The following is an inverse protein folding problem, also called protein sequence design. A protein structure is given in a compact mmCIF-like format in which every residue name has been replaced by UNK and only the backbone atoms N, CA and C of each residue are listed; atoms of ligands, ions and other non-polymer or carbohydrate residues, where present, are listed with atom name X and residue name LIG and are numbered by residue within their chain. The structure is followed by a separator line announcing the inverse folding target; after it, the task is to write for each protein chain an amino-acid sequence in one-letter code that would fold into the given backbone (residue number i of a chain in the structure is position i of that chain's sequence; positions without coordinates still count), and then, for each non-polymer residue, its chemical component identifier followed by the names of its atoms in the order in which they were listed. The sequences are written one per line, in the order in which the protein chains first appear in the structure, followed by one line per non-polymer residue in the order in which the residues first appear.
data_IF_663841213146
#
_entry.id   IF_663841213146
#
_cell.length_a   1.000
_cell.length_b   1.000
_cell.length_c   1.000
_cell.angle_alpha   90.00
_cell.angle_beta   90.00
_cell.angle_gamma   90.00
#
_symmetry.space_group_name_H-M   'P 1'
#
loop_
_entity.id
_entity.type
_entity.pdbx_description
1 polymer ?
#
# COMPACT_ATOMS: atom_id res chain seq x y z
N UNK A 1 -16.91 7.47 -11.01
CA UNK A 1 -15.51 6.66 -11.01
C UNK A 1 -14.27 6.66 -10.08
N UNK A 2 -15.32 6.06 -8.42
CA UNK A 2 -15.01 6.53 -7.41
C UNK A 2 -14.77 5.55 -6.46
N UNK A 3 -14.78 4.00 -6.95
CA UNK A 3 -15.01 2.83 -5.87
C UNK A 3 -14.01 2.02 -5.68
N UNK A 4 -12.60 2.51 -6.58
CA UNK A 4 -11.24 1.70 -6.85
C UNK A 4 -10.19 2.33 -5.94
N UNK A 5 -10.03 3.30 -5.62
CA UNK A 5 -9.43 4.37 -5.39
C UNK A 5 -8.58 3.92 -3.61
N UNK A 6 -9.68 3.74 -3.28
CA UNK A 6 -8.91 3.70 -1.17
C UNK A 6 -9.09 2.15 -0.75
N UNK A 7 -9.15 0.93 -2.05
CA UNK A 7 -9.21 -0.52 -1.17
C UNK A 7 -7.84 -1.17 -1.64
N UNK A 8 -6.75 -0.58 -2.21
CA UNK A 8 -5.50 -0.78 -2.27
C UNK A 8 -4.11 -0.67 -1.65
N UNK A 9 -3.75 0.21 -1.18
CA UNK A 9 -2.86 0.34 -0.78
C UNK A 9 -2.44 -0.85 0.97
N UNK A 10 -3.08 -1.97 1.04
CA UNK A 10 -2.57 -2.44 2.09
C UNK A 10 -2.78 -3.88 1.90
N UNK A 11 -2.71 -4.47 0.02
CA UNK A 11 -2.61 -5.91 -0.41
C UNK A 11 -2.21 -5.47 -1.43
N UNK A 12 -2.30 -4.56 -2.34
CA UNK A 12 -1.79 -4.42 -3.52
C UNK A 12 -0.56 -4.96 -4.01
N UNK A 13 0.79 -5.12 -2.82
CA UNK A 13 2.12 -5.91 -2.52
C UNK A 13 1.75 -7.31 -2.78
N UNK A 14 0.46 -7.44 -2.94
CA UNK A 14 0.70 -9.47 -3.16
C UNK A 14 0.21 -9.68 -4.23
N UNK A 15 -0.73 -8.82 -4.72
CA UNK A 15 -1.06 -9.07 -6.32
C UNK A 15 -0.55 -8.31 -7.66
N UNK A 16 0.18 -7.09 -7.01
CA UNK A 16 1.40 -6.67 -8.04
C UNK A 16 2.36 -7.16 -8.08
N UNK A 17 3.19 -8.21 -7.06
CA UNK A 17 4.19 -8.99 -6.69
C UNK A 17 3.38 -10.30 -8.23
N UNK A 18 2.76 -10.37 -8.45
CA UNK A 18 2.11 -11.69 -9.01
C UNK A 18 1.87 -11.44 -10.64
N UNK A 19 1.75 -10.12 -10.71
CA UNK A 19 1.03 -9.93 -11.76
C UNK A 19 2.06 -8.75 -13.18
N UNK A 20 2.87 -8.27 -12.61
CA UNK A 20 4.20 -7.19 -13.24
C UNK A 20 4.99 -7.96 -14.01
N UNK A 21 4.31 -9.05 -14.68
CA UNK A 21 5.47 -9.67 -15.54
C UNK A 21 4.70 -10.47 -16.81
N UNK A 22 4.35 -9.56 -17.87
CA UNK A 22 3.91 -9.62 -19.26
C UNK A 22 4.57 -8.65 -19.70
N UNK A 23 5.07 -8.55 -20.82
CA UNK A 23 6.30 -7.25 -21.74
C UNK A 23 7.73 -7.41 -21.02
N UNK A 24 8.55 -8.12 -21.24
CA UNK A 24 9.05 -7.90 -22.76
C UNK A 24 9.94 -9.14 -22.71
N UNK A 25 9.89 -9.98 -24.16
CA UNK A 25 10.61 -10.98 -24.69
C UNK A 25 11.91 -9.86 -25.81
N UNK A 26 13.18 -9.72 -25.50
CA UNK A 26 14.22 -10.03 -26.33
C UNK A 26 14.75 -10.92 -26.33
N UNK A 27 15.48 -11.12 -27.35
CA UNK A 27 16.48 -12.69 -28.15
C UNK A 27 17.92 -11.87 -27.58
N UNK A 28 18.37 -12.57 -27.19
CA UNK A 28 20.03 -12.63 -26.97
C UNK A 28 20.91 -14.34 -26.84
N UNK A 29 20.97 -14.81 -28.15
CA UNK A 29 22.15 -15.36 -28.51
C UNK A 29 23.01 -16.18 -27.72
N UNK A 30 23.01 -17.57 -28.12
CA UNK A 30 23.63 -18.54 -27.27
C UNK A 30 25.09 -19.18 -27.64
N UNK A 31 26.29 -18.78 -27.09
CA UNK A 31 27.39 -19.82 -27.20
C UNK A 31 28.73 -19.54 -26.39
N UNK A 32 28.79 -20.66 -26.01
CA UNK A 32 30.08 -21.19 -25.18
C UNK A 32 30.40 -19.65 -23.81
N UNK A 33 30.46 -20.62 -22.64
CA UNK A 33 31.59 -21.17 -22.07
C UNK A 33 31.46 -22.58 -21.34
N UNK A 34 32.26 -23.56 -21.30
CA UNK A 34 32.53 -24.68 -20.58
C UNK A 34 32.97 -24.39 -19.17
N UNK A 35 32.34 -25.52 -18.76
CA UNK A 35 33.36 -26.24 -17.22
C UNK A 35 34.18 -24.80 -16.15
N UNK A 36 33.29 -24.39 -14.88
CA UNK A 36 33.35 -25.20 -13.76
C UNK A 36 32.61 -24.75 -12.92
N UNK A 37 30.90 -24.96 -13.08
CA UNK A 37 30.00 -24.26 -11.82
C UNK A 37 29.41 -25.41 -11.00
N UNK A 38 29.24 -26.63 -11.55
CA UNK A 38 27.95 -27.42 -10.75
C UNK A 38 27.93 -27.21 -8.95
N UNK A 39 28.66 -26.37 -7.79
CA UNK A 39 28.25 -26.60 -7.27
C UNK A 39 27.48 -24.61 -7.01
N UNK A 40 27.56 -23.78 -8.15
CA UNK A 40 27.24 -22.06 -8.23
C UNK A 40 25.91 -22.53 -9.12
N UNK A 41 25.74 -23.28 -9.96
CA UNK A 41 24.72 -22.86 -10.86
C UNK A 41 23.08 -23.36 -10.11
N UNK A 42 23.04 -24.40 -9.01
CA UNK A 42 22.01 -24.63 -8.92
C UNK A 42 21.06 -23.80 -7.56
N UNK A 43 21.80 -22.13 -7.12
CA UNK A 43 21.12 -21.10 -7.18
C UNK A 43 20.83 -20.21 -7.40
N UNK A 44 20.80 -20.76 -9.08
CA UNK A 44 20.15 -19.94 -9.99
C UNK A 44 19.15 -20.58 -10.88
N UNK A 45 19.40 -21.66 -10.51
CA UNK A 45 18.30 -22.13 -11.64
C UNK A 45 16.79 -22.72 -11.14
N UNK A 46 15.91 -22.14 -10.28
CA UNK A 46 14.86 -23.01 -9.58
C UNK A 46 13.69 -23.39 -10.28
N UNK A 47 13.73 -24.80 -10.30
CA UNK A 47 12.77 -25.56 -11.42
C UNK A 47 11.47 -25.11 -10.71
N UNK A 48 10.90 -25.84 -11.47
CA UNK A 48 9.12 -26.26 -11.07
C UNK A 48 9.37 -27.68 -9.65
N UNK A 49 10.18 -28.50 -10.31
CA UNK A 49 10.17 -29.75 -9.08
C UNK A 49 10.56 -29.53 -7.89
N UNK A 50 11.08 -28.01 -7.65
CA UNK A 50 12.15 -27.86 -6.17
C UNK A 50 11.15 -27.45 -5.34
N UNK A 51 9.86 -26.92 -5.97
CA UNK A 51 8.70 -26.07 -5.58
C UNK A 51 8.52 -27.62 -4.46
N UNK A 52 7.81 -26.77 -3.45
CA UNK A 52 7.33 -27.27 -2.18
C UNK A 52 5.67 -27.93 -2.55
N UNK A 53 4.88 -29.18 -2.62
CA UNK A 53 4.04 -29.02 -2.61
C UNK A 53 2.48 -27.87 -2.38
N UNK A 54 2.80 -27.51 -1.39
CA UNK A 54 2.03 -26.57 -1.10
C UNK A 54 2.42 -25.01 -2.03
N UNK A 55 3.54 -24.79 -2.38
CA UNK A 55 4.01 -24.09 -3.33
C UNK A 55 2.98 -24.27 -4.44
N UNK A 56 3.57 -25.44 -5.31
CA UNK A 56 3.47 -25.92 -6.60
C UNK A 56 1.63 -25.42 -6.52
N UNK A 57 0.52 -26.15 -5.35
CA UNK A 57 -0.82 -26.04 -5.66
C UNK A 57 -1.02 -24.13 -5.71
N UNK A 58 -0.27 -23.42 -5.57
CA UNK A 58 -0.83 -21.85 -5.40
C UNK A 58 0.01 -21.49 -6.38
N UNK A 59 1.08 -21.95 -6.68
CA UNK A 59 1.77 -21.46 -8.47
C UNK A 59 1.06 -22.06 -9.77
N UNK A 60 0.14 -23.00 -9.49
CA UNK A 60 -0.43 -23.72 -10.73
C UNK A 60 -0.23 -23.18 -11.49
N UNK A 61 -0.64 -22.31 -12.14
CA UNK A 61 -1.45 -21.13 -13.10
C UNK A 61 0.11 -20.63 -13.64
N UNK A 62 0.98 -20.48 -12.70
CA UNK A 62 2.72 -20.44 -13.65
C UNK A 62 3.56 -21.76 -14.18
N UNK A 63 2.93 -23.06 -14.12
CA UNK A 63 3.48 -23.76 -14.32
C UNK A 63 4.34 -24.15 -15.75
N UNK A 64 3.58 -23.52 -16.22
CA UNK A 64 4.02 -23.93 -18.13
C UNK A 64 4.89 -22.75 -18.14
N UNK A 65 5.07 -21.26 -17.76
CA UNK A 65 5.82 -20.52 -18.16
C UNK A 65 7.00 -20.42 -17.16
N UNK A 66 6.69 -20.96 -15.91
CA UNK A 66 7.64 -21.14 -15.09
C UNK A 66 9.60 -21.09 -15.08
N UNK A 67 9.95 -22.25 -16.04
CA UNK A 67 11.25 -22.10 -16.62
C UNK A 67 11.50 -20.58 -17.24
N UNK A 68 10.67 -20.15 -18.45
CA UNK A 68 11.25 -18.58 -18.80
C UNK A 68 10.44 -17.45 -17.62
N UNK A 69 10.79 -17.60 -16.65
CA UNK A 69 10.77 -16.81 -15.84
C UNK A 69 12.02 -16.28 -15.07
N UNK A 70 11.93 -14.93 -15.11
CA UNK A 70 13.60 -14.44 -14.00
C UNK A 70 13.48 -14.77 -13.10
N UNK A 71 14.32 -14.95 -12.22
CA UNK A 71 15.15 -15.58 -11.30
C UNK A 71 14.49 -14.34 -10.04
N UNK A 72 14.40 -12.97 -10.17
CA UNK A 72 13.96 -12.04 -9.66
C UNK A 72 12.22 -12.04 -9.31
N UNK A 73 12.15 -13.05 -10.35
CA UNK A 73 10.15 -12.72 -10.77
C UNK A 73 9.76 -13.98 -9.90
N UNK A 74 10.62 -15.42 -10.29
CA UNK A 74 10.61 -16.31 -8.89
C UNK A 74 10.87 -16.23 -7.73
N UNK A 75 11.62 -15.32 -7.37
CA UNK A 75 11.50 -15.35 -5.78
C UNK A 75 10.12 -14.13 -5.53
N UNK A 76 10.05 -13.45 -6.50
CA UNK A 76 8.43 -12.29 -6.18
C UNK A 76 7.37 -13.40 -5.99
N UNK A 77 7.36 -14.46 -6.93
CA UNK A 77 6.60 -15.66 -6.51
C UNK A 77 6.41 -15.97 -5.71
N UNK A 78 7.56 -16.67 -5.02
CA UNK A 78 7.72 -17.81 -3.98
C UNK A 78 7.39 -16.86 -2.55
N UNK A 79 7.89 -15.41 -2.63
CA UNK A 79 7.67 -14.68 -1.38
C UNK A 79 5.60 -13.82 -1.41
N UNK A 80 5.32 -14.43 -2.29
CA UNK A 80 4.01 -14.68 -2.91
C UNK A 80 3.32 -15.45 -1.85
N UNK A 81 4.18 -17.14 -2.40
CA UNK A 81 3.38 -17.89 -1.46
C UNK A 81 3.39 -17.69 -0.28
N UNK A 82 4.55 -17.71 0.35
CA UNK A 82 4.80 -17.57 1.86
C UNK A 82 3.84 -16.59 2.68
N UNK A 83 3.39 -15.60 2.30
CA UNK A 83 2.66 -14.43 2.31
C UNK A 83 1.13 -15.14 2.42
N UNK A 84 0.91 -15.89 1.60
CA UNK A 84 -0.58 -16.36 1.43
C UNK A 84 -0.91 -17.75 2.82
N UNK A 85 0.55 -18.45 2.75
CA UNK A 85 0.39 -20.01 3.64
C UNK A 85 0.33 -19.35 4.72
N UNK A 86 0.75 -18.04 5.53
CA UNK A 86 0.23 -17.38 6.53
C UNK A 86 -1.31 -16.14 6.75
N UNK A 87 -2.01 -16.51 5.81
CA UNK A 87 -2.86 -15.88 5.82
C UNK A 87 -3.98 -16.56 6.29
N UNK A 88 -4.90 -16.06 7.20
CA UNK A 88 -6.17 -16.62 7.66
C UNK A 88 -7.29 -17.01 6.75
N UNK A 89 -7.79 -17.73 6.93
CA UNK A 89 -9.28 -17.94 5.41
C UNK A 89 -9.98 -16.71 4.99
N UNK A 90 -10.38 -16.00 6.05
CA UNK A 90 -10.95 -14.59 6.22
C UNK A 90 -9.83 -13.60 4.74
N UNK A 91 -8.56 -13.50 5.43
CA UNK A 91 -7.59 -12.38 4.46
C UNK A 91 -7.55 -13.28 3.21
N UNK A 92 -7.16 -14.37 3.17
CA UNK A 92 -7.60 -15.21 1.58
C UNK A 92 -8.55 -15.33 1.14
N UNK A 93 -9.77 -14.91 2.01
CA UNK A 93 -11.03 -14.63 0.88
C UNK A 93 -10.98 -12.92 0.48
N UNK A 94 -10.42 -12.25 1.36
CA UNK A 94 -10.43 -10.88 1.01
C UNK A 94 -9.53 -10.48 -0.58
N UNK A 95 -8.27 -11.43 -0.54
CA UNK A 95 -7.45 -11.61 -1.31
C UNK A 95 -7.77 -12.21 -2.64
N UNK A 96 -8.78 -12.91 -2.43
CA UNK A 96 -9.20 -13.66 -3.81
C UNK A 96 -10.32 -12.42 -4.49
N UNK A 97 -10.96 -11.89 -3.59
CA UNK A 97 -12.09 -10.92 -3.86
C UNK A 97 -11.11 -9.77 -4.64
N UNK A 98 -10.13 -9.06 -4.48
CA UNK A 98 -8.96 -8.09 -4.74
C UNK A 98 -8.39 -8.57 -6.21
N UNK A 99 -7.77 -10.20 -6.55
CA UNK A 99 -7.58 -10.83 -7.72
C UNK A 99 -8.65 -10.85 -8.51
N UNK A 100 -9.78 -10.76 -8.31
CA UNK A 100 -11.06 -10.60 -9.15
C UNK A 100 -11.48 -9.40 -9.80
N UNK A 101 -11.15 -8.91 -8.73
CA UNK A 101 -11.37 -7.03 -9.68
C UNK A 101 -9.70 -6.50 -10.54
N UNK A 102 -8.89 -6.96 -10.14
CA UNK A 102 -8.07 -7.09 -10.48
C UNK A 102 -8.02 -7.61 -12.23
N UNK A 103 -8.25 -8.56 -12.05
CA UNK A 103 -8.32 -9.51 -13.71
C UNK A 103 -9.44 -8.94 -14.72
N UNK A 104 -10.39 -8.52 -13.85
CA UNK A 104 -11.64 -7.34 -14.83
C UNK A 104 -10.65 -5.89 -14.80
N UNK A 105 -9.39 -5.62 -14.54
CA UNK A 105 -9.33 -4.04 -14.65
C UNK A 105 -8.47 -3.95 -16.23
N UNK A 106 -8.90 -3.11 -17.01
CA UNK A 106 -8.31 -3.14 -18.28
C UNK A 106 -6.47 -2.51 -17.79
N UNK A 107 -6.00 -2.32 -19.05
CA UNK A 107 -4.55 -2.12 -18.84
C UNK A 107 -4.30 -0.70 -18.38
N UNK A 108 -5.34 0.35 -18.77
CA UNK A 108 -4.65 1.39 -17.91
C UNK A 108 -5.42 2.02 -16.89
N UNK A 109 -6.17 1.11 -16.06
CA UNK A 109 -6.91 0.85 -14.84
C UNK A 109 -5.30 0.28 -14.16
N UNK A 110 -5.10 -0.88 -14.55
CA UNK A 110 -3.71 -1.41 -14.33
C UNK A 110 -2.42 -0.32 -14.35
N UNK A 111 -2.49 0.46 -14.86
CA UNK A 111 -1.21 1.43 -14.86
C UNK A 111 -1.60 2.45 -13.87
N UNK A 112 -2.48 2.65 -13.97
CA UNK A 112 -3.01 4.00 -12.96
C UNK A 112 -2.78 3.19 -11.53
N UNK A 113 -3.01 1.76 -10.99
CA UNK A 113 -2.37 1.45 -9.98
C UNK A 113 -1.57 0.82 -9.37
N UNK A 114 -0.67 0.72 -10.35
CA UNK A 114 0.65 0.68 -10.56
C UNK A 114 1.45 1.65 -10.77
N UNK A 115 1.08 2.90 -10.68
CA UNK A 115 1.78 4.17 -10.99
C UNK A 115 1.34 4.84 -9.18
N UNK A 116 0.23 4.42 -8.49
CA UNK A 116 0.03 5.22 -7.31
C UNK A 116 0.48 4.43 -6.22
N UNK A 117 0.95 2.99 -6.52
CA UNK A 117 1.59 2.29 -5.70
C UNK A 117 3.33 2.32 -5.76
N UNK A 118 3.75 2.71 -6.79
CA UNK A 118 5.06 3.29 -6.81
C UNK A 118 5.40 4.86 -6.15
N UNK A 119 4.54 5.62 -6.58
CA UNK A 119 4.19 6.97 -5.39
C UNK A 119 3.69 6.20 -4.08
N UNK A 120 3.67 5.29 -3.53
CA UNK A 120 3.01 5.40 -2.21
C UNK A 120 4.87 4.77 -1.44
N UNK A 121 5.28 3.56 -2.50
CA UNK A 121 6.20 3.17 -1.83
C UNK A 121 7.84 4.26 -1.65
N UNK A 122 7.46 5.19 -2.53
CA UNK A 122 8.58 6.42 -2.72
C UNK A 122 8.26 7.17 -1.70
N UNK A 123 7.38 7.58 -0.84
CA UNK A 123 6.84 7.48 0.51
C UNK A 123 8.10 7.90 1.63
N UNK A 124 8.11 8.38 2.16
CA UNK A 124 9.13 8.29 3.97
C UNK A 124 8.45 7.22 4.49
N UNK A 125 9.03 6.32 5.26
CA UNK A 125 8.43 5.21 5.92
C UNK A 125 6.89 6.17 6.92
N UNK A 126 7.69 7.42 7.81
CA UNK A 126 6.46 8.16 8.21
C UNK A 126 5.18 8.57 7.17
N UNK A 127 5.29 9.08 6.09
CA UNK A 127 4.21 9.06 5.46
C UNK A 127 3.94 7.82 4.97
N UNK A 128 4.28 7.06 4.65
CA UNK A 128 3.42 5.62 4.57
C UNK A 128 2.71 4.97 5.71
N UNK A 129 3.72 5.38 6.94
CA UNK A 129 2.16 5.19 8.37
C UNK A 129 1.49 5.62 8.60
N UNK A 130 1.72 7.25 8.36
CA UNK A 130 0.34 8.04 8.35
C UNK A 130 -0.61 7.42 7.49
N UNK A 131 -0.52 7.63 5.92
CA UNK A 131 -1.58 6.96 4.99
C UNK A 131 -2.27 5.40 5.70
N UNK A 132 -1.20 4.61 6.18
CA UNK A 132 -1.85 3.31 6.35
C UNK A 132 -2.87 3.33 8.12
N UNK A 133 -2.42 4.16 8.77
CA UNK A 133 -3.05 5.05 10.15
C UNK A 133 -4.56 5.59 9.79
N UNK A 134 -4.59 6.80 8.68
CA UNK A 134 -5.63 6.94 7.47
C UNK A 134 -6.30 6.31 7.31
N UNK A 135 -6.42 5.29 6.34
CA UNK A 135 -6.43 4.34 6.21
C UNK A 135 -7.46 3.25 7.08
N UNK A 136 -7.03 2.87 7.61
CA UNK A 136 -7.55 1.81 8.83
C UNK A 136 -8.20 2.63 9.58
N UNK A 137 -8.16 3.65 9.98
CA UNK A 137 -9.54 4.86 10.50
C UNK A 137 -10.52 4.70 9.90
N UNK A 138 -10.32 5.06 8.50
CA UNK A 138 -11.22 5.27 7.64
C UNK A 138 -12.01 3.93 7.15
N UNK A 139 -11.74 2.90 7.44
CA UNK A 139 -12.23 1.28 7.49
C UNK A 139 -12.84 1.28 8.48
N UNK A 140 -12.37 1.85 9.65
CA UNK A 140 -13.07 1.33 11.02
C UNK A 140 -14.66 2.03 11.15
N UNK A 141 -14.90 2.74 10.07
CA UNK A 141 -16.13 3.81 10.39
C UNK A 141 -17.47 2.76 10.08
N UNK A 142 -18.42 3.26 10.85
CA UNK A 142 -19.67 2.61 9.94
C UNK A 142 -20.30 3.05 8.94
N UNK A 143 -20.86 2.35 8.22
CA UNK A 143 -20.92 2.70 6.65
C UNK A 143 -21.67 3.38 6.28
N UNK A 144 -22.72 4.00 7.08
CA UNK A 144 -23.35 5.46 6.66
C UNK A 144 -22.38 6.20 7.07
N UNK A 145 -21.73 5.74 8.10
CA UNK A 145 -20.15 7.03 7.74
C UNK A 145 -19.53 7.76 6.82
N UNK A 146 -18.94 6.08 6.36
CA UNK A 146 -18.34 5.64 5.18
C UNK A 146 -18.57 6.58 3.58
N UNK A 147 -19.99 6.14 3.57
CA UNK A 147 -20.56 6.54 2.63
C UNK A 147 -20.63 8.05 2.78
N UNK A 148 -21.17 8.75 3.40
CA UNK A 148 -21.51 9.94 3.54
C UNK A 148 -20.15 10.74 3.29
N UNK A 149 -19.10 10.66 3.97
CA UNK A 149 -17.98 10.92 3.77
C UNK A 149 -17.23 10.76 2.47
N UNK A 150 -17.93 9.61 1.64
CA UNK A 150 -17.47 9.60 -0.07
C UNK A 150 -18.23 10.31 -1.23
N UNK A 151 -19.97 10.35 -0.94
CA UNK A 151 -20.67 11.18 -1.07
C UNK A 151 -20.14 12.91 -1.33
N UNK A 152 -20.01 13.36 0.42
CA UNK A 152 -19.32 14.63 0.32
C UNK A 152 -18.31 14.91 -0.25
N UNK A 153 -16.88 14.11 -0.78
CA UNK A 153 -15.87 14.25 -1.23
C UNK A 153 -16.13 14.18 -2.97
N UNK A 154 -17.29 12.94 -3.48
CA UNK A 154 -17.89 13.04 -4.71
C UNK A 154 -18.55 14.20 -5.21
N UNK A 155 -19.45 14.85 -4.26
CA UNK A 155 -20.46 15.97 -4.77
C UNK A 155 -19.13 17.43 -4.80
N UNK A 156 -17.82 17.70 -4.03
CA UNK A 156 -16.94 18.28 -4.20
C UNK A 156 -16.51 18.74 -5.49
N UNK A 157 -16.62 20.30 -5.91
CA UNK A 157 -15.61 20.54 -7.20
C UNK A 157 -14.01 20.44 -7.14
N UNK A 158 -13.59 20.49 -8.38
CA UNK A 158 -12.36 20.92 -8.39
C UNK A 158 -11.52 21.43 -7.28
N UNK A 159 -11.99 22.70 -7.20
CA UNK A 159 -11.68 24.19 -6.13
C UNK A 159 -11.92 23.77 -5.00
N UNK A 160 -13.48 23.27 -4.82
CA UNK A 160 -14.05 23.16 -3.25
C UNK A 160 -12.79 21.70 -2.85
N UNK A 161 -12.20 20.66 -3.03
CA UNK A 161 -11.53 19.73 -2.87
C UNK A 161 -9.82 20.41 -2.55
N UNK A 162 -9.36 21.48 -3.79
CA UNK A 162 -8.23 22.13 -3.36
C UNK A 162 -8.60 23.09 -2.17
N UNK A 163 -9.86 23.41 -1.95
CA UNK A 163 -9.97 24.08 -0.81
C UNK A 163 -9.83 23.53 0.31
N UNK A 164 -10.48 22.73 0.48
CA UNK A 164 -10.40 21.32 1.68
C UNK A 164 -9.52 20.86 2.28
N UNK A 165 -8.62 20.30 0.96
CA UNK A 165 -7.20 20.25 1.39
C UNK A 165 -6.38 21.21 1.94
N UNK A 166 -6.48 22.79 1.59
CA UNK A 166 -5.53 23.72 1.90
C UNK A 166 -5.92 24.06 3.42
N UNK A 167 -7.35 23.52 3.56
CA UNK A 167 -7.82 23.96 5.17
C UNK A 167 -7.09 22.94 6.10
N UNK A 168 -6.76 21.41 5.71
CA UNK A 168 -6.83 20.56 6.02
C UNK A 168 -5.38 20.43 6.65
N UNK A 169 -4.61 20.87 5.74
CA UNK A 169 -2.73 21.04 5.97
C UNK A 169 -2.53 22.31 6.74
N UNK A 170 -2.78 23.29 6.55
CA UNK A 170 -2.92 24.64 7.52
C UNK A 170 -3.43 24.20 8.51
N UNK A 171 -3.85 23.76 9.09
CA UNK A 171 -4.71 23.05 10.69
C UNK A 171 -3.58 22.08 10.74
N UNK A 172 -3.03 21.31 10.51
CA UNK A 172 -1.74 20.17 10.15
C UNK A 172 -0.61 21.47 10.79
N UNK A 173 0.02 21.97 9.92
CA UNK A 173 0.95 22.95 10.25
C UNK A 173 0.44 23.84 11.54
N UNK A 174 -0.64 24.89 11.42
CA UNK A 174 -0.81 25.49 13.03
C UNK A 174 -0.90 24.21 14.34
N UNK A 175 -1.40 23.27 14.34
CA UNK A 175 -0.69 22.36 15.33
C UNK A 175 0.30 21.56 15.32
N UNK A 176 1.31 22.11 14.84
CA UNK A 176 2.83 21.19 14.99
C UNK A 176 3.20 22.62 15.32
N UNK A 177 3.03 24.02 14.89
CA UNK A 177 3.74 25.36 15.43
C UNK A 177 3.71 25.01 16.93
N UNK A 178 2.11 25.13 17.28
CA UNK A 178 1.59 24.96 18.61
C UNK A 178 2.44 23.94 19.15
N UNK A 179 2.81 22.99 19.04
CA UNK A 179 3.19 21.68 19.05
C UNK A 179 5.05 22.32 19.78
N UNK A 180 5.00 22.65 18.50
CA UNK A 180 7.20 22.95 18.79
C UNK A 180 7.32 23.78 19.45
N UNK A 181 6.00 25.53 20.02
CA UNK A 181 6.47 26.50 20.85
C UNK A 181 5.58 25.80 22.41
N UNK A 182 5.48 24.67 22.60
CA UNK A 182 5.40 23.94 23.75
C UNK A 182 6.52 23.39 24.56
N UNK A 183 6.25 23.77 26.16
CA UNK A 183 6.82 22.59 26.77
C UNK A 183 6.87 21.26 26.77
N UNK A 184 7.93 20.27 27.04
CA UNK A 184 7.24 18.85 27.52
C UNK A 184 6.12 18.83 28.22
N UNK A 185 6.57 19.51 29.75
CA UNK A 185 5.19 19.10 30.55
C UNK A 185 4.08 19.62 29.80
N UNK A 186 3.65 21.09 29.14
CA UNK A 186 2.12 21.19 28.54
C UNK A 186 2.02 20.19 27.51
N UNK A 187 2.86 20.00 26.68
CA UNK A 187 2.32 18.30 25.41
C UNK A 187 2.24 17.62 26.48
N UNK A 188 2.50 17.16 27.67
CA UNK A 188 2.29 15.65 28.61
C UNK A 188 0.96 16.44 29.15
N UNK A 189 0.37 17.56 29.46
CA UNK A 189 -0.85 17.68 29.39
C UNK A 189 -2.19 17.84 28.89
N UNK A 190 -1.41 18.12 27.61
CA UNK A 190 -2.11 18.25 26.53
C UNK A 190 -3.06 16.67 25.68
N UNK A 191 -2.36 16.18 25.92
CA UNK A 191 -2.09 14.03 26.19
C UNK A 191 -2.84 13.58 26.92
N UNK A 192 -2.81 14.07 28.22
CA UNK A 192 -3.81 13.59 29.46
C UNK A 192 -5.08 14.36 28.95
N UNK A 193 -5.52 15.45 28.90
CA UNK A 193 -6.79 15.89 28.72
C UNK A 193 -7.90 15.55 27.60
N UNK A 194 -9.28 15.55 27.93
CA UNK A 194 -9.85 15.18 27.05
C UNK A 194 -10.23 16.52 25.75
N UNK A 195 -10.95 15.99 24.67
CA UNK A 195 -11.17 16.84 23.89
C UNK A 195 -11.78 18.41 23.74
N UNK A 196 -13.09 18.37 24.62
CA UNK A 196 -13.13 20.21 25.10
C UNK A 196 -12.13 20.82 25.62
N UNK A 197 -11.34 19.86 26.56
CA UNK A 197 -9.94 20.22 27.89
C UNK A 197 -9.06 21.30 26.68
N UNK A 198 -8.96 20.13 25.68
CA UNK A 198 -7.75 20.65 25.01
C UNK A 198 -7.87 21.43 23.67
N UNK A 199 -9.16 21.97 23.05
CA UNK A 199 -9.73 22.66 22.65
C UNK A 199 -9.53 23.93 23.45
N UNK A 200 -9.81 23.83 25.09
CA UNK A 200 -10.20 25.30 25.67
C UNK A 200 -9.03 25.35 25.98
N UNK A 201 -8.13 24.57 26.19
CA UNK A 201 -6.51 25.01 26.83
C UNK A 201 -5.87 25.80 25.58
N UNK A 202 -5.76 25.75 24.25
CA UNK A 202 -5.57 25.78 23.17
C UNK A 202 -5.84 27.16 22.79
N UNK A 203 -6.97 27.40 22.94
CA UNK A 203 -7.90 28.91 22.93
C UNK A 203 -7.10 29.67 23.89
N UNK A 204 -7.19 29.20 24.87
CA UNK A 204 -6.30 30.11 26.23
C UNK A 204 -5.06 30.53 25.93
N UNK A 205 -4.58 29.88 25.63
CA UNK A 205 -2.92 30.09 25.10
C UNK A 205 -2.74 30.86 24.36
N UNK A 206 -3.27 30.62 22.88
CA UNK A 206 -3.50 31.60 21.98
C UNK A 206 -4.08 32.59 22.41
N UNK A 207 -4.77 33.30 23.03
CA UNK A 207 -5.40 34.37 23.53
C UNK A 207 -4.26 35.47 24.65
N UNK A 208 -3.47 34.54 25.28
CA UNK A 208 -2.58 35.57 26.22
C UNK A 208 -0.87 35.19 25.35
N UNK A 209 -0.75 34.78 24.16
CA UNK A 209 -0.29 35.16 23.29
C UNK A 209 0.02 36.58 22.58
N UNK A 210 -1.34 37.44 22.33
CA UNK A 210 -1.97 38.96 21.32
C UNK A 210 -2.03 40.11 22.53
N UNK A 211 -1.31 40.00 23.99
CA UNK A 211 -1.22 40.96 25.04
C UNK A 211 0.28 41.09 24.96
#
# INVERSE_FOLDING_TARGET
MSKTIYNLFAFIGIILSVLLSVQSVVVADSSRLENNSVASDSAFNLRWGDLTPAQRKVLKPFSDKWPDLSLQRKQKLLKGVQRWQHMSPAERKQARKRLKRWSKMNPEQRQRVRERYQRFKNLSPDEQKAIRSKMRWFRGLPEGKRRALRERWQRMTPQQRERFKRRVMERQQRRHEILKNMTPSERKRLRSMSRPERRDFLRRRNAGQHR
#
